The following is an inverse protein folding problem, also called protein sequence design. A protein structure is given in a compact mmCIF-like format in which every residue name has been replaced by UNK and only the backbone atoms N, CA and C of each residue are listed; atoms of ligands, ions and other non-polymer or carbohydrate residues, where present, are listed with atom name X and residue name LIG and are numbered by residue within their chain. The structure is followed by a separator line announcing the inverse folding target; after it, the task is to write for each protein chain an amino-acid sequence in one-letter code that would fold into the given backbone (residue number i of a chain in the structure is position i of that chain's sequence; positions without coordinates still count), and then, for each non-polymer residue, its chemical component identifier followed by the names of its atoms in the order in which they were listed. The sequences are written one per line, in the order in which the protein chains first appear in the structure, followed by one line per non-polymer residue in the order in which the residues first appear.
data_IF_790065301018
#
_entry.id   IF_790065301018
#
_cell.length_a   1.000
_cell.length_b   1.000
_cell.length_c   1.000
_cell.angle_alpha   90.00
_cell.angle_beta   90.00
_cell.angle_gamma   90.00
#
_symmetry.space_group_name_H-M   'P 1'
#
loop_
_entity.id
_entity.type
_entity.pdbx_description
1 polymer ?
#
# COMPACT_ATOMS: atom_id res chain seq x y z
N UNK A 1 22.75 34.01 36.66
CA UNK A 1 22.07 33.97 35.61
C UNK A 1 21.08 33.22 35.17
N UNK A 2 19.52 33.63 35.26
CA UNK A 2 18.47 32.53 35.23
C UNK A 2 18.46 32.02 33.77
N UNK A 3 18.34 30.70 33.58
CA UNK A 3 18.31 30.24 32.05
C UNK A 3 16.89 30.90 31.36
N UNK A 4 17.06 30.79 30.39
CA UNK A 4 15.44 31.39 29.50
C UNK A 4 14.66 30.22 29.46
N UNK A 5 13.64 30.45 29.58
CA UNK A 5 12.99 29.27 29.24
C UNK A 5 13.12 28.61 27.51
N UNK A 6 13.42 27.37 27.49
CA UNK A 6 13.14 27.27 25.83
C UNK A 6 11.74 27.08 25.78
N UNK A 7 11.25 28.12 24.65
CA UNK A 7 9.65 28.51 24.35
C UNK A 7 9.29 27.31 23.81
N UNK A 8 8.74 26.77 23.83
CA UNK A 8 7.75 25.40 23.29
C UNK A 8 7.15 25.83 22.03
N UNK A 9 7.79 25.62 21.17
CA UNK A 9 6.90 25.99 19.92
C UNK A 9 5.77 25.18 19.33
N UNK A 10 4.56 25.86 19.73
CA UNK A 10 3.33 25.52 19.82
C UNK A 10 2.69 25.38 18.07
N UNK A 11 3.21 24.23 17.70
CA UNK A 11 2.89 23.53 16.41
C UNK A 11 0.93 24.27 16.18
N UNK A 12 0.90 24.64 15.07
CA UNK A 12 -0.44 24.85 14.66
C UNK A 12 -1.14 23.20 14.31
N UNK A 13 -2.52 23.61 14.43
CA UNK A 13 -3.53 22.36 15.11
C UNK A 13 -3.07 21.74 13.47
N UNK A 14 -2.87 21.87 12.23
CA UNK A 14 -2.77 20.60 10.63
C UNK A 14 -1.57 20.58 11.33
N UNK A 15 -0.47 20.98 11.45
CA UNK A 15 1.35 20.78 11.32
C UNK A 15 1.11 19.74 12.59
N UNK A 16 0.18 19.36 13.73
CA UNK A 16 0.91 18.90 14.88
C UNK A 16 -0.01 17.47 14.08
N UNK A 17 -1.39 17.64 13.94
CA UNK A 17 -2.08 16.48 13.38
C UNK A 17 -0.82 16.11 11.71
N UNK A 18 -0.51 16.48 10.80
CA UNK A 18 0.43 15.76 10.38
C UNK A 18 1.42 15.22 10.93
N UNK A 19 2.34 15.73 11.36
CA UNK A 19 3.34 15.07 12.59
C UNK A 19 3.01 13.93 13.28
N UNK A 20 1.30 13.87 14.05
CA UNK A 20 1.05 12.42 14.59
C UNK A 20 0.97 11.22 13.36
N UNK A 21 -0.02 11.85 12.11
CA UNK A 21 -0.25 11.08 10.86
C UNK A 21 1.34 10.28 10.28
N UNK A 22 2.62 11.11 10.27
CA UNK A 22 3.63 11.07 9.78
C UNK A 22 4.04 9.79 10.69
N UNK A 23 4.09 9.86 12.19
CA UNK A 23 4.27 8.70 13.66
C UNK A 23 3.49 7.74 13.13
N UNK A 24 2.23 7.45 13.21
CA UNK A 24 1.65 6.73 12.57
C UNK A 24 1.66 5.66 11.48
N UNK A 25 2.01 6.40 10.15
CA UNK A 25 2.79 5.96 9.38
C UNK A 25 3.85 4.72 9.25
N UNK A 26 4.82 5.53 10.23
CA UNK A 26 6.06 4.85 10.37
C UNK A 26 5.86 3.98 11.11
N UNK A 27 5.19 3.69 12.46
CA UNK A 27 4.62 2.77 13.18
C UNK A 27 4.27 1.49 12.89
N UNK A 28 2.78 1.98 11.61
CA UNK A 28 2.24 0.87 11.17
C UNK A 28 2.84 0.07 9.83
N UNK A 29 3.50 0.43 9.38
CA UNK A 29 4.49 0.32 8.60
C UNK A 29 5.43 -1.03 8.44
N UNK A 30 5.54 -0.94 9.86
CA UNK A 30 6.84 -2.27 10.42
C UNK A 30 6.21 -2.68 11.31
N UNK A 31 4.90 -2.50 12.06
CA UNK A 31 4.18 -3.57 13.38
C UNK A 31 3.01 -3.50 12.97
N UNK A 32 2.37 -4.87 13.44
CA UNK A 32 0.57 -5.33 12.87
C UNK A 32 0.00 -4.26 13.73
N UNK A 33 -1.22 -3.95 13.32
CA UNK A 33 -2.56 -3.48 14.46
C UNK A 33 -1.76 -3.73 15.46
N UNK A 34 -2.15 -4.77 15.99
CA UNK A 34 -1.89 -5.18 17.55
C UNK A 34 -0.91 -4.73 18.41
N UNK A 35 0.13 -5.19 17.82
CA UNK A 35 1.40 -5.07 18.34
C UNK A 35 2.05 -3.00 18.21
N UNK A 36 1.01 -2.13 18.18
CA UNK A 36 1.32 -0.85 18.03
C UNK A 36 0.44 -0.30 19.25
N UNK A 37 1.18 0.34 20.24
CA UNK A 37 0.67 0.73 21.49
C UNK A 37 0.64 2.48 21.27
N UNK A 38 -0.62 2.72 21.54
CA UNK A 38 -0.82 4.18 21.94
C UNK A 38 0.12 4.66 22.86
N UNK A 39 0.04 4.24 24.01
CA UNK A 39 1.37 5.03 25.10
C UNK A 39 2.59 4.92 24.59
N UNK A 40 3.13 4.24 23.75
CA UNK A 40 4.51 4.17 22.95
C UNK A 40 4.26 5.51 22.32
N UNK A 41 3.41 5.71 21.29
CA UNK A 41 3.32 6.70 20.03
C UNK A 41 3.03 7.89 20.96
N UNK A 42 2.33 8.04 22.09
CA UNK A 42 2.49 9.35 22.89
C UNK A 42 3.67 9.66 23.18
N UNK A 43 4.31 9.17 23.86
CA UNK A 43 5.79 9.02 24.05
C UNK A 43 6.71 9.55 23.48
N UNK A 44 6.73 8.62 22.00
CA UNK A 44 7.38 9.04 20.59
C UNK A 44 7.35 10.33 20.44
N UNK A 45 5.86 10.66 20.17
CA UNK A 45 5.40 12.29 19.87
C UNK A 45 5.97 13.14 20.98
N UNK A 46 6.29 12.82 21.78
CA UNK A 46 6.18 13.82 23.28
C UNK A 46 5.51 14.67 23.74
N UNK A 47 4.17 13.77 23.46
CA UNK A 47 2.62 14.21 23.80
C UNK A 47 1.62 13.52 25.11
N UNK A 48 0.76 13.89 25.57
CA UNK A 48 0.16 13.11 26.26
C UNK A 48 -0.95 12.24 25.51
N UNK A 49 -1.01 11.54 25.74
CA UNK A 49 -2.63 10.18 25.60
C UNK A 49 -3.62 11.14 25.23
N UNK A 50 -4.04 11.74 25.77
CA UNK A 50 -5.44 12.51 25.88
C UNK A 50 -4.85 13.69 24.67
N UNK A 51 -4.05 14.25 24.57
CA UNK A 51 -3.95 15.06 22.84
C UNK A 51 -4.20 14.16 21.73
N UNK A 52 -3.24 12.92 22.08
CA UNK A 52 -3.39 11.70 20.82
C UNK A 52 -5.04 11.70 20.67
N UNK A 53 -5.47 11.37 21.53
CA UNK A 53 -7.19 10.79 21.43
C UNK A 53 -7.97 12.31 20.98
N UNK A 54 -7.11 13.45 20.98
CA UNK A 54 -8.14 14.59 20.38
C UNK A 54 -7.84 14.63 18.85
N UNK A 55 -6.80 14.23 18.25
CA UNK A 55 -7.28 14.01 16.66
C UNK A 55 -7.15 12.91 16.17
N UNK A 56 -7.20 11.69 17.03
CA UNK A 56 -7.70 10.90 16.70
C UNK A 56 -8.26 9.63 17.42
N UNK A 57 -9.48 9.83 18.00
CA UNK A 57 -10.55 9.59 18.83
C UNK A 57 -10.33 7.85 19.46
N UNK A 58 -9.68 7.25 18.15
CA UNK A 58 -9.56 5.38 18.95
C UNK A 58 -8.32 5.50 17.98
N UNK A 59 -7.52 4.16 18.60
CA UNK A 59 -6.20 3.55 18.19
C UNK A 59 -6.61 2.93 16.23
N UNK A 60 -7.80 2.73 16.18
CA UNK A 60 -8.19 2.40 14.95
C UNK A 60 -8.65 3.26 14.18
N UNK A 61 -9.08 4.68 14.24
CA UNK A 61 -8.77 5.59 13.27
C UNK A 61 -7.24 6.51 13.29
N UNK A 62 -6.67 6.19 13.91
CA UNK A 62 -5.04 6.85 13.89
C UNK A 62 -4.58 5.62 12.59
N UNK A 63 -4.76 4.28 12.64
CA UNK A 63 -4.44 2.99 11.89
C UNK A 63 -4.80 3.35 10.78
N UNK A 64 -6.14 3.12 10.42
CA UNK A 64 -6.99 4.03 9.38
C UNK A 64 -6.77 5.33 8.62
N UNK A 65 -6.05 6.23 9.05
CA UNK A 65 -5.58 7.47 8.67
C UNK A 65 -4.01 7.07 7.90
N UNK A 66 -3.09 6.34 9.09
CA UNK A 66 -1.76 6.21 8.61
C UNK A 66 -1.80 5.14 8.04
N UNK A 67 -2.82 4.11 7.65
CA UNK A 67 -3.03 3.33 6.28
C UNK A 67 -3.35 3.93 5.03
N UNK A 68 -3.94 5.04 4.78
CA UNK A 68 -4.79 5.25 3.70
C UNK A 68 -3.37 6.24 3.29
N UNK A 69 -2.35 6.75 4.19
CA UNK A 69 -1.15 7.38 3.90
C UNK A 69 -0.22 6.56 2.96
N UNK A 70 0.46 5.16 3.74
CA UNK A 70 0.85 4.04 3.34
C UNK A 70 0.30 3.87 1.78
N UNK A 71 -0.86 3.61 1.35
CA UNK A 71 -2.14 3.06 0.43
C UNK A 71 -1.52 4.10 -0.82
N UNK A 72 -1.53 5.53 -0.32
CA UNK A 72 -1.68 6.23 -1.16
C UNK A 72 -0.07 6.47 -2.07
N UNK A 73 0.77 6.14 -1.26
CA UNK A 73 2.42 6.34 -1.19
C UNK A 73 2.69 4.96 -2.42
N UNK A 74 2.03 3.80 -1.86
CA UNK A 74 2.45 2.55 -2.65
C UNK A 74 1.64 2.58 -3.86
N UNK A 75 0.51 3.30 -4.39
CA UNK A 75 0.10 3.25 -5.70
C UNK A 75 0.56 4.30 -6.03
N UNK A 76 1.37 5.34 -5.44
CA UNK A 76 1.95 6.51 -6.68
C UNK A 76 2.94 5.53 -7.17
N UNK A 77 3.98 4.99 -5.93
CA UNK A 77 5.66 4.34 -6.32
C UNK A 77 5.32 3.09 -7.34
N UNK A 78 3.61 2.50 -6.99
CA UNK A 78 3.76 1.33 -8.24
C UNK A 78 3.34 2.01 -9.37
N UNK A 79 2.68 3.51 -9.94
CA UNK A 79 2.22 3.88 -11.03
C UNK A 79 3.37 4.81 -11.66
N UNK A 80 4.00 5.19 -11.04
CA UNK A 80 4.80 6.60 -11.29
C UNK A 80 6.35 5.23 -12.35
N UNK A 81 5.70 4.97 -13.21
CA UNK A 81 6.94 3.98 -14.25
C UNK A 81 7.46 4.58 -15.08
N UNK A 82 8.64 4.94 -15.71
CA UNK A 82 9.42 5.32 -16.57
C UNK A 82 8.51 4.88 -18.31
N UNK A 83 8.33 6.39 -18.78
CA UNK A 83 6.90 5.76 -20.06
C UNK A 83 7.97 5.16 -21.15
N UNK A 84 9.16 5.38 -21.45
CA UNK A 84 10.17 4.78 -21.84
C UNK A 84 9.97 3.61 -22.09
N UNK A 85 9.99 2.66 -20.75
CA UNK A 85 10.13 1.22 -20.82
C UNK A 85 9.09 0.30 -21.65
N UNK A 86 8.95 -0.76 -22.65
CA UNK A 86 8.24 -1.74 -22.93
C UNK A 86 7.32 -1.87 -22.17
N UNK A 87 6.06 -2.08 -22.43
CA UNK A 87 4.80 -2.94 -21.56
C UNK A 87 5.61 -4.21 -20.22
N UNK A 88 6.16 -5.18 -20.83
CA UNK A 88 6.10 -5.64 -20.03
C UNK A 88 7.26 -5.55 -19.20
N UNK A 89 8.70 -4.19 -19.58
CA UNK A 89 9.58 -4.13 -18.84
C UNK A 89 8.76 -2.83 -17.58
N UNK A 90 7.50 -2.03 -17.69
CA UNK A 90 7.27 -1.77 -16.84
C UNK A 90 6.57 -2.61 -16.02
N UNK A 91 5.32 -3.46 -16.04
CA UNK A 91 5.21 -4.55 -15.52
C UNK A 91 6.18 -5.14 -14.27
N UNK A 92 7.29 -5.18 -14.92
CA UNK A 92 8.17 -6.18 -13.89
C UNK A 92 8.45 -4.87 -12.89
N UNK A 93 9.25 -3.44 -13.30
CA UNK A 93 9.57 -2.49 -12.83
C UNK A 93 8.84 -2.29 -11.44
N UNK A 94 7.26 -2.31 -12.00
CA UNK A 94 5.85 -1.96 -10.55
C UNK A 94 6.15 -3.23 -10.17
N UNK A 95 6.45 -4.52 -10.29
CA UNK A 95 6.42 -5.40 -9.53
C UNK A 95 7.71 -5.97 -8.79
N UNK A 96 8.97 -5.32 -8.98
CA UNK A 96 10.26 -5.24 -8.54
C UNK A 96 9.76 -4.22 -7.52
N UNK A 97 9.25 -2.77 -7.41
CA UNK A 97 9.07 -1.61 -6.38
C UNK A 97 7.82 -2.35 -5.66
N UNK A 98 7.23 -3.15 -6.16
CA UNK A 98 5.74 -3.86 -5.22
C UNK A 98 6.36 -4.86 -4.41
N UNK A 99 7.53 -5.88 -4.79
CA UNK A 99 7.82 -7.09 -3.89
C UNK A 99 9.09 -6.43 -2.86
N UNK A 100 9.61 -5.08 -3.17
CA UNK A 100 10.57 -4.59 -2.61
C UNK A 100 9.32 -3.63 -1.40
N UNK A 101 8.59 -3.04 -1.24
CA UNK A 101 7.49 -3.02 -0.41
C UNK A 101 7.15 -3.53 0.26
N UNK A 102 6.71 -4.79 -0.22
CA UNK A 102 6.03 -5.89 0.81
C UNK A 102 7.18 -6.67 1.43
N UNK A 103 8.07 -6.48 1.46
CA UNK A 103 9.45 -7.41 1.79
C UNK A 103 9.60 -6.74 2.91
N UNK A 104 10.30 -4.95 2.92
CA UNK A 104 10.50 -4.01 3.71
C UNK A 104 9.63 -3.72 4.76
N UNK A 105 8.07 -4.25 4.28
CA UNK A 105 6.67 -4.14 5.68
C UNK A 105 5.82 -5.16 5.82
N UNK A 106 6.76 -6.48 5.80
CA UNK A 106 6.26 -7.89 5.24
C UNK A 106 5.30 -8.44 6.71
N UNK A 107 5.57 -8.04 7.76
CA UNK A 107 5.18 -8.22 9.08
C UNK A 107 3.25 -7.52 9.28
N UNK A 108 3.28 -5.63 8.46
CA UNK A 108 2.32 -5.16 8.56
C UNK A 108 1.68 -5.83 7.39
N UNK A 109 2.32 -5.90 6.43
CA UNK A 109 1.14 -6.39 5.06
C UNK A 109 0.80 -7.89 5.36
N UNK A 110 1.31 -9.18 6.05
CA UNK A 110 0.77 -10.65 6.46
C UNK A 110 -0.47 -10.05 7.37
N UNK A 111 -0.12 -9.38 8.08
CA UNK A 111 -1.63 -9.14 8.99
C UNK A 111 -2.49 -8.29 8.48
N UNK A 112 -2.10 -7.32 7.96
CA UNK A 112 -3.14 -6.80 7.14
C UNK A 112 -4.10 -7.76 6.79
N UNK A 113 -3.69 -8.50 5.73
CA UNK A 113 -4.35 -9.45 4.80
C UNK A 113 -5.05 -10.32 5.24
N UNK A 114 -4.27 -10.92 6.33
CA UNK A 114 -4.88 -12.17 7.17
C UNK A 114 -5.01 -12.07 8.51
N UNK A 115 -4.72 -11.08 9.26
CA UNK A 115 -5.50 -10.32 10.36
C UNK A 115 -6.53 -9.97 10.52
N UNK A 116 -7.36 -9.97 11.73
CA UNK A 116 -8.82 -9.68 12.12
C UNK A 116 -8.90 -7.80 11.68
N UNK A 117 -8.46 -7.33 11.64
CA UNK A 117 -7.80 -6.09 11.20
C UNK A 117 -8.71 -5.84 9.81
N UNK A 118 -8.01 -6.71 9.19
CA UNK A 118 -8.33 -6.36 7.41
C UNK A 118 -10.19 -6.88 7.36
N UNK A 119 -10.39 -7.23 8.17
CA UNK A 119 -12.13 -7.25 8.01
C UNK A 119 -13.17 -6.21 8.71
N UNK A 120 -12.34 -5.07 8.62
CA UNK A 120 -13.47 -3.80 9.65
C UNK A 120 -13.45 -3.07 8.30
N UNK A 121 -14.64 -2.57 8.61
CA UNK A 121 -15.13 -1.90 7.03
C UNK A 121 -14.27 -0.53 6.36
N UNK A 122 -14.04 -0.17 7.12
CA UNK A 122 -12.48 1.11 6.53
C UNK A 122 -12.00 0.63 6.01
N UNK A 123 -10.80 -0.42 6.23
CA UNK A 123 -10.01 -0.73 6.50
C UNK A 123 -10.08 -1.81 5.08
N UNK A 124 -11.11 -2.41 5.06
CA UNK A 124 -11.07 -3.07 4.05
C UNK A 124 -11.32 -2.44 2.34
N UNK A 125 -12.04 -1.10 2.79
CA UNK A 125 -12.19 0.23 2.17
C UNK A 125 -11.07 0.50 1.49
N UNK A 126 -9.88 0.52 2.15
CA UNK A 126 -8.58 1.18 1.81
C UNK A 126 -7.78 0.39 0.77
N UNK A 127 -8.04 -0.89 1.26
CA UNK A 127 -7.02 -2.18 0.36
C UNK A 127 -8.16 -2.24 -0.39
N UNK A 128 -9.31 -2.22 -0.82
CA UNK A 128 -10.34 -2.25 -2.20
C UNK A 128 -9.75 -1.10 -3.06
N UNK A 129 -9.64 0.12 -2.51
CA UNK A 129 -9.33 1.09 -3.16
C UNK A 129 -7.82 1.43 -3.88
N UNK A 130 -6.95 0.35 -2.81
CA UNK A 130 -5.61 0.44 -3.62
C UNK A 130 -6.19 -0.35 -4.78
N UNK A 131 -6.82 -1.64 -4.59
CA UNK A 131 -6.87 -2.91 -5.87
C UNK A 131 -7.52 -2.39 -7.00
N UNK A 132 -8.30 -1.24 -6.83
CA UNK A 132 -8.90 -0.16 -7.89
C UNK A 132 -8.15 0.21 -8.96
N UNK A 133 -7.50 1.32 -7.54
CA UNK A 133 -6.33 2.42 -8.53
C UNK A 133 -5.24 1.97 -9.53
N UNK A 134 -4.83 0.73 -8.94
CA UNK A 134 -3.97 -0.28 -9.55
C UNK A 134 -4.62 -0.99 -10.91
N UNK A 135 -6.10 -1.46 -10.79
CA UNK A 135 -6.43 -2.19 -12.03
C UNK A 135 -6.53 -0.98 -13.11
N UNK A 136 -7.18 0.39 -12.56
CA UNK A 136 -7.37 1.80 -13.53
C UNK A 136 -5.96 2.06 -14.59
N UNK A 137 -5.24 1.78 -13.19
CA UNK A 137 -3.50 2.47 -13.91
C UNK A 137 -3.19 1.67 -14.96
N UNK A 138 -3.68 0.23 -15.32
CA UNK A 138 -3.44 -0.65 -16.75
C UNK A 138 -4.09 0.23 -17.90
N UNK A 139 -5.11 1.13 -17.89
CA UNK A 139 -6.10 1.22 -18.89
C UNK A 139 -5.74 2.59 -18.95
N UNK A 140 -6.58 3.52 -18.14
CA UNK A 140 -6.71 4.93 -17.60
C UNK A 140 -5.30 5.74 -18.55
N UNK A 141 -5.67 6.41 -19.11
CA UNK A 141 -4.36 7.56 -19.58
C UNK A 141 -3.16 6.73 -20.73
N UNK A 142 -3.64 5.46 -21.04
CA UNK A 142 -2.91 4.42 -21.99
C UNK A 142 -4.19 4.48 -23.50
N UNK A 143 -2.57 4.11 -24.38
CA UNK A 143 -3.25 4.01 -25.64
C UNK A 143 -4.77 2.70 -25.74
N UNK A 144 -4.61 1.83 -24.81
CA UNK A 144 -5.62 0.96 -24.50
C UNK A 144 -6.59 1.29 -23.97
N UNK A 145 -7.23 2.70 -23.45
CA UNK A 145 -8.07 2.90 -22.71
C UNK A 145 -9.33 2.80 -23.57
N UNK A 146 -9.84 3.45 -25.04
CA UNK A 146 -10.75 3.16 -25.60
C UNK A 146 -11.22 1.34 -25.84
N UNK A 147 -10.08 0.58 -25.99
CA UNK A 147 -9.99 -1.16 -26.04
C UNK A 147 -10.53 -1.57 -25.14
N UNK A 148 -9.95 -1.00 -24.03
CA UNK A 148 -10.31 -2.37 -22.24
C UNK A 148 -11.45 -1.76 -21.77
N UNK A 149 -11.84 0.09 -21.30
CA UNK A 149 -12.32 0.64 -20.68
C UNK A 149 -13.43 0.56 -20.59
N UNK A 150 -14.36 -0.53 -19.48
CA UNK A 150 -15.51 -0.94 -19.24
C UNK A 150 -15.39 -2.30 -19.86
N UNK A 151 -14.70 -3.30 -20.07
CA UNK A 151 -14.81 -4.49 -20.32
C UNK A 151 -14.81 -5.10 -19.04
N UNK A 152 -15.84 -6.10 -18.90
CA UNK A 152 -16.16 -6.73 -17.84
C UNK A 152 -14.94 -7.83 -17.25
N UNK A 153 -15.02 -8.79 -18.46
CA UNK A 153 -13.99 -9.44 -18.27
C UNK A 153 -12.38 -8.97 -18.48
N UNK A 154 -12.07 -8.54 -18.87
CA UNK A 154 -10.69 -7.43 -18.57
C UNK A 154 -10.38 -6.76 -17.26
N UNK A 155 -11.30 -6.63 -16.23
CA UNK A 155 -11.79 -5.73 -15.26
C UNK A 155 -11.66 -6.87 -14.41
N UNK A 156 -12.27 -8.17 -14.30
CA UNK A 156 -12.53 -9.11 -13.68
C UNK A 156 -10.62 -9.72 -13.86
N UNK A 157 -10.08 -10.17 -15.05
CA UNK A 157 -9.12 -10.69 -15.32
C UNK A 157 -7.60 -10.22 -13.91
N UNK A 158 -7.66 -8.59 -14.36
CA UNK A 158 -7.20 -7.98 -13.83
C UNK A 158 -6.95 -7.79 -12.19
N UNK A 159 -8.00 -7.63 -11.70
CA UNK A 159 -8.60 -7.75 -10.53
C UNK A 159 -8.28 -9.16 -10.10
N UNK A 160 -8.41 -10.46 -10.39
CA UNK A 160 -7.96 -11.85 -10.39
C UNK A 160 -6.81 -11.73 -9.99
N UNK A 161 -6.01 -11.10 -11.40
CA UNK A 161 -4.34 -11.27 -10.55
C UNK A 161 -3.92 -10.43 -9.71
N UNK A 162 -4.29 -9.20 -9.66
CA UNK A 162 -3.59 -8.45 -8.57
C UNK A 162 -4.40 -9.31 -6.88
N UNK A 163 -5.06 -10.29 -6.94
CA UNK A 163 -5.41 -11.39 -5.98
C UNK A 163 -4.13 -12.25 -6.35
N UNK A 164 -4.40 -12.77 -6.66
CA UNK A 164 -3.08 -13.89 -7.02
C UNK A 164 -1.66 -13.00 -6.71
N UNK A 165 -1.60 -11.86 -7.29
CA UNK A 165 -0.37 -11.61 -6.80
C UNK A 165 -0.08 -11.08 -5.06
N UNK A 166 -1.15 -10.86 -4.55
CA UNK A 166 -0.98 -10.51 -3.06
C UNK A 166 -1.17 -11.97 -2.13
N UNK A 167 -1.45 -12.93 -3.09
CA UNK A 167 -1.94 -14.78 -2.58
C UNK A 167 -0.23 -14.85 -2.42
N UNK A 168 0.07 -14.95 -3.94
CA UNK A 168 1.69 -15.56 -4.24
C UNK A 168 2.75 -14.82 -3.23
N UNK A 169 2.57 -13.51 -3.10
CA UNK A 169 3.61 -12.75 -2.33
C UNK A 169 3.52 -13.05 -1.09
N UNK A 170 2.45 -12.98 -0.35
CA UNK A 170 2.37 -13.94 1.02
C UNK A 170 2.63 -14.77 1.08
N UNK A 171 2.53 -16.52 0.36
CA UNK A 171 3.04 -17.56 0.63
C UNK A 171 4.49 -17.32 0.38
N UNK A 172 5.18 -16.34 -0.48
CA UNK A 172 6.60 -16.61 -0.52
C UNK A 172 7.29 -16.14 0.42
N UNK A 173 6.71 -14.77 1.12
CA UNK A 173 6.94 -14.45 2.21
C UNK A 173 7.25 -15.25 3.55
N UNK A 174 6.62 -16.05 3.95
CA UNK A 174 6.47 -16.62 5.16
C UNK A 174 7.32 -17.77 4.60
N UNK A 175 7.34 -18.76 3.26
CA UNK A 175 8.34 -19.76 3.10
C UNK A 175 9.35 -19.36 2.02
N UNK A 176 9.29 -18.50 1.47
CA UNK A 176 10.86 -18.45 0.96
C UNK A 176 11.01 -19.29 -0.62
N UNK A 177 10.15 -20.29 -1.04
CA UNK A 177 10.85 -21.08 -1.74
C UNK A 177 11.00 -20.91 -3.22
N UNK A 178 11.30 -19.84 -3.52
CA UNK A 178 11.88 -19.83 -4.52
C UNK A 178 12.92 -17.92 -4.93
N UNK A 179 13.40 -17.77 -5.46
CA UNK A 179 14.36 -16.83 -5.56
C UNK A 179 13.28 -15.30 -5.76
N UNK A 180 13.37 -14.28 -5.01
CA UNK A 180 12.51 -13.01 -5.66
C UNK A 180 12.39 -12.78 -7.29
N UNK A 181 13.34 -13.01 -7.88
CA UNK A 181 13.55 -13.15 -9.27
C UNK A 181 12.64 -13.72 -9.94
N UNK A 182 12.33 -15.02 -9.38
CA UNK A 182 11.77 -15.86 -9.95
C UNK A 182 10.46 -15.84 -9.39
N UNK A 183 10.08 -15.11 -8.51
CA UNK A 183 8.59 -15.21 -8.12
C UNK A 183 8.13 -13.55 -8.78
N UNK A 184 8.93 -12.36 -9.44
CA UNK A 184 8.65 -11.31 -10.01
C UNK A 184 8.46 -11.85 -11.21
N UNK A 185 8.96 -12.83 -12.20
CA UNK A 185 9.40 -13.54 -13.32
C UNK A 185 7.72 -14.43 -13.69
N UNK A 186 7.51 -15.25 -12.49
CA UNK A 186 6.01 -15.95 -12.37
C UNK A 186 5.08 -14.82 -12.49
N UNK A 187 4.49 -13.98 -11.44
CA UNK A 187 3.61 -12.83 -11.45
C UNK A 187 3.48 -12.20 -13.03
N UNK A 188 4.48 -12.26 -13.66
CA UNK A 188 4.91 -10.73 -14.57
C UNK A 188 4.51 -12.16 -15.85
N UNK A 189 4.75 -13.63 -15.93
CA UNK A 189 4.19 -13.98 -17.17
C UNK A 189 2.74 -14.66 -17.15
N UNK A 190 2.28 -14.48 -15.80
CA UNK A 190 0.63 -14.85 -15.63
C UNK A 190 -0.17 -13.54 -16.12
N UNK A 191 0.23 -12.33 -15.78
CA UNK A 191 -0.78 -11.18 -16.39
C UNK A 191 -0.05 -11.54 -18.02
N UNK A 192 0.68 -11.80 -18.23
CA UNK A 192 1.04 -11.80 -20.06
C UNK A 192 -0.05 -12.84 -20.75
N UNK A 193 -0.26 -14.00 -19.59
CA UNK A 193 -1.41 -15.35 -20.23
C UNK A 193 -2.73 -14.65 -19.99
N UNK A 194 -2.94 -13.81 -19.19
CA UNK A 194 -3.91 -13.32 -19.20
C UNK A 194 -4.23 -12.24 -20.20
N UNK A 195 -3.84 -11.68 -20.48
CA UNK A 195 -3.88 -10.64 -21.50
C UNK A 195 -4.14 -11.48 -22.73
N UNK A 196 -3.28 -12.36 -23.16
CA UNK A 196 -3.86 -13.04 -24.15
C UNK A 196 -4.51 -13.81 -24.65
N UNK A 197 -5.63 -13.71 -23.13
CA UNK A 197 -6.82 -14.32 -23.57
C UNK A 197 -7.73 -13.48 -23.16
N UNK A 198 -7.32 -12.18 -22.77
CA UNK A 198 -9.03 -11.22 -22.67
C UNK A 198 -8.43 -10.01 -23.72
N UNK A 199 -7.47 -9.86 -24.28
CA UNK A 199 -6.81 -8.75 -25.14
C UNK A 199 -6.05 -9.43 -26.09
N UNK A 200 -6.56 -10.30 -26.97
CA UNK A 200 -5.29 -10.90 -27.55
C UNK A 200 -4.72 -10.14 -28.99
N UNK A 201 -5.69 -9.35 -29.04
CA UNK A 201 -5.19 -7.98 -30.49
C UNK A 201 -3.98 -6.96 -29.78
N UNK A 202 -3.78 -7.40 -28.30
CA UNK A 202 -2.60 -6.22 -27.74
C UNK A 202 -1.27 -6.85 -28.27
N UNK A 203 -1.30 -8.40 -28.52
CA UNK A 203 0.02 -9.11 -28.59
C UNK A 203 0.11 -9.92 -30.09
N UNK A 204 -1.15 -9.60 -30.77
CA UNK A 204 -0.45 -9.46 -32.32
C UNK A 204 -0.13 -7.93 -32.84
#
# INVERSE_FOLDING_TARGET
MPARPKRRIRLDNDERRAQLLQLARTAFSDRSYDEVSIDDLAREAKISKGLLYHYFPTKRDLYVAGLREIADELVLKLTSVPTDLAPADRVRHSLDAYLDFVTDHSRAYVSLLRGGIGSDPEVNAVVTGVRKRLAESFVVGTPLEPMLAGKPAFETAVRGWLGFVEHASIDWLENQRMPRAQLRDLLSEVLLAIMRVVAPQLLS
#
